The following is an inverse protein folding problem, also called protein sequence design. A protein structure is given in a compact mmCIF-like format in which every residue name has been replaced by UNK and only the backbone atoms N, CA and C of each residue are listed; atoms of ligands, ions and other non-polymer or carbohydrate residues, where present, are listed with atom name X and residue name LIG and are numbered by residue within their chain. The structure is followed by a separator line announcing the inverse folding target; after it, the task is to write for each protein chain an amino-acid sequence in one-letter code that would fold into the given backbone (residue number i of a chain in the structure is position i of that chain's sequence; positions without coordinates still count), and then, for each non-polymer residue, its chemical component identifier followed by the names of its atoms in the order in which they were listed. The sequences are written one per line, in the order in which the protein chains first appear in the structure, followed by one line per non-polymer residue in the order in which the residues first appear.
data_IF_977646149947
#
_entry.id   IF_977646149947
#
_cell.length_a   1.000
_cell.length_b   1.000
_cell.length_c   1.000
_cell.angle_alpha   90.00
_cell.angle_beta   90.00
_cell.angle_gamma   90.00
#
_symmetry.space_group_name_H-M   'P 1'
#
loop_
_entity.id
_entity.type
_entity.pdbx_description
1 polymer ?
#
# COMPACT_ATOMS: atom_id res chain seq x y z
N UNK A 1 15.41 3.12 18.52
CA UNK A 1 14.77 3.80 17.59
C UNK A 1 15.31 3.94 16.22
N UNK A 2 14.79 3.39 15.18
CA UNK A 2 14.98 3.30 13.75
C UNK A 2 14.44 4.36 13.09
N UNK A 3 15.54 5.32 12.72
CA UNK A 3 15.26 6.67 12.24
C UNK A 3 14.65 6.45 10.26
N UNK A 4 15.25 5.30 9.65
CA UNK A 4 14.88 4.89 8.17
C UNK A 4 13.34 4.68 8.80
N UNK A 5 13.14 3.74 9.36
CA UNK A 5 11.66 3.51 9.43
C UNK A 5 10.65 4.13 9.96
N UNK A 6 10.78 5.18 10.78
CA UNK A 6 10.31 6.29 10.78
C UNK A 6 10.17 7.54 9.59
N UNK A 7 11.36 7.72 9.22
CA UNK A 7 10.93 8.72 8.34
C UNK A 7 10.00 8.23 6.75
N UNK A 8 10.64 6.69 6.56
CA UNK A 8 9.41 5.70 6.01
C UNK A 8 7.87 6.08 5.94
N UNK A 9 8.06 5.72 7.14
CA UNK A 9 6.70 6.12 7.82
C UNK A 9 5.70 7.40 7.34
N UNK A 10 6.82 8.78 8.30
CA UNK A 10 6.42 9.96 7.76
C UNK A 10 6.13 10.29 6.71
N UNK A 11 6.75 9.89 5.58
CA UNK A 11 6.68 10.11 4.21
C UNK A 11 5.14 9.48 3.59
N UNK A 12 5.04 8.36 4.03
CA UNK A 12 3.66 7.52 3.92
C UNK A 12 2.65 8.14 4.53
N UNK A 13 2.36 8.69 5.08
CA UNK A 13 1.50 9.14 5.66
C UNK A 13 1.06 10.74 5.13
N UNK A 14 2.12 11.13 4.38
CA UNK A 14 2.27 12.76 3.75
C UNK A 14 1.97 12.48 2.45
N UNK A 15 1.86 11.16 1.65
CA UNK A 15 2.17 10.69 0.03
C UNK A 15 0.52 10.56 -0.49
N UNK A 16 0.89 11.61 -1.27
CA UNK A 16 -0.22 11.92 -2.36
C UNK A 16 0.59 11.89 -3.39
N UNK A 17 -0.25 12.54 -4.75
CA UNK A 17 0.23 12.90 -5.74
C UNK A 17 1.16 14.13 -6.30
N UNK A 18 0.95 14.99 -5.24
CA UNK A 18 1.73 16.04 -4.76
C UNK A 18 3.56 15.86 -4.33
N UNK A 19 3.80 14.63 -3.54
CA UNK A 19 5.25 14.35 -2.87
C UNK A 19 5.43 13.50 -3.56
N UNK A 20 4.89 12.33 -4.41
CA UNK A 20 5.50 11.67 -5.61
C UNK A 20 7.45 11.82 -5.41
N UNK A 21 7.89 13.30 -5.80
CA UNK A 21 9.02 13.48 -5.91
C UNK A 21 10.35 13.60 -4.65
N UNK A 22 9.56 12.78 -4.06
CA UNK A 22 9.94 12.54 -2.34
C UNK A 22 10.33 11.13 -1.97
N UNK A 23 10.04 10.33 -3.05
CA UNK A 23 9.93 8.82 -2.79
C UNK A 23 11.82 8.43 -2.74
N UNK A 24 12.68 9.25 -3.05
CA UNK A 24 13.57 8.59 -3.33
C UNK A 24 14.61 9.40 -2.38
N UNK A 25 13.83 9.68 -1.17
CA UNK A 25 14.11 10.17 0.19
C UNK A 25 14.11 8.71 1.24
N UNK A 26 13.26 7.70 0.83
CA UNK A 26 13.15 6.69 1.43
C UNK A 26 13.40 5.54 0.73
N UNK A 27 13.49 5.21 -0.99
CA UNK A 27 13.97 4.41 -1.46
C UNK A 27 14.29 4.14 -2.19
N UNK A 28 15.33 3.32 -2.48
CA UNK A 28 16.71 2.76 -2.91
C UNK A 28 16.25 2.52 -4.60
N UNK A 29 17.01 3.01 -5.55
CA UNK A 29 16.75 2.85 -7.30
C UNK A 29 16.70 1.78 -7.66
N UNK A 30 17.01 0.31 -6.97
CA UNK A 30 16.91 -0.92 -7.32
C UNK A 30 15.73 -1.45 -6.35
N UNK A 31 14.68 -0.58 -5.88
CA UNK A 31 13.47 -0.88 -4.99
C UNK A 31 13.13 -2.14 -5.84
N UNK A 32 12.12 -2.93 -5.17
CA UNK A 32 11.43 -4.23 -5.41
C UNK A 32 10.25 -3.94 -4.61
N UNK A 33 8.49 -3.63 -5.35
CA UNK A 33 7.58 -3.64 -5.09
C UNK A 33 6.65 -4.74 -5.13
N UNK A 34 6.00 -5.39 -4.33
CA UNK A 34 4.76 -6.24 -4.53
C UNK A 34 4.07 -6.04 -3.68
N UNK A 35 2.75 -6.24 -4.69
CA UNK A 35 1.52 -6.54 -3.84
C UNK A 35 0.63 -7.39 -4.56
N UNK A 36 -0.41 -7.30 -3.57
CA UNK A 36 -1.04 -8.56 -4.23
C UNK A 36 -1.83 -8.78 -6.02
N UNK A 37 -1.20 -7.85 -6.63
CA UNK A 37 -1.86 -7.86 -7.74
C UNK A 37 -0.40 -7.31 -8.53
N UNK A 38 0.33 -6.94 -8.39
CA UNK A 38 1.47 -6.28 -8.91
C UNK A 38 2.85 -6.84 -8.38
N UNK A 39 4.03 -7.05 -9.57
CA UNK A 39 5.29 -7.10 -8.97
C UNK A 39 6.17 -5.89 -9.87
N UNK A 40 6.57 -4.54 -9.14
CA UNK A 40 7.41 -4.02 -9.83
C UNK A 40 8.83 -3.49 -9.68
N UNK A 41 9.53 -3.57 -10.70
CA UNK A 41 10.93 -3.19 -10.31
C UNK A 41 11.63 -1.95 -10.57
N UNK A 42 12.31 -1.50 -9.90
CA UNK A 42 12.55 0.02 -9.52
C UNK A 42 12.46 1.40 -9.10
N UNK A 43 12.91 2.05 -8.87
CA UNK A 43 11.46 3.42 -8.64
C UNK A 43 11.00 4.61 -9.35
N UNK A 44 11.77 4.18 -10.62
CA UNK A 44 11.14 5.10 -11.31
C UNK A 44 9.60 4.23 -12.01
N UNK A 45 9.89 2.67 -12.20
CA UNK A 45 8.63 1.95 -12.79
C UNK A 45 7.61 2.17 -11.50
N UNK A 46 8.50 2.87 -10.10
CA UNK A 46 7.31 2.42 -8.59
C UNK A 46 6.52 3.46 -8.53
N UNK A 47 7.15 4.98 -8.63
CA UNK A 47 6.41 6.15 -9.19
C UNK A 47 6.09 6.19 -9.78
N UNK A 48 5.94 5.90 -11.09
CA UNK A 48 4.91 5.67 -12.14
C UNK A 48 3.85 5.31 -12.18
N UNK A 49 3.91 3.96 -11.11
CA UNK A 49 2.51 3.65 -10.79
C UNK A 49 1.81 4.16 -9.63
N UNK A 50 2.76 5.01 -8.42
CA UNK A 50 1.95 5.72 -7.59
C UNK A 50 1.38 6.91 -8.60
N UNK A 51 1.72 7.58 -9.37
CA UNK A 51 1.10 8.28 -9.86
C UNK A 51 -0.03 8.14 -10.64
N UNK A 52 0.01 6.97 -11.59
CA UNK A 52 -1.47 6.44 -11.67
C UNK A 52 -2.26 5.92 -10.76
N UNK A 53 -1.84 5.11 -9.77
CA UNK A 53 -2.57 4.92 -8.70
C UNK A 53 -3.42 6.56 -7.88
N UNK A 54 -2.51 7.52 -7.73
CA UNK A 54 -3.35 8.55 -7.08
C UNK A 54 -4.01 9.77 -7.88
N UNK A 55 -3.99 8.84 -9.45
CA UNK A 55 -5.00 9.95 -10.17
C UNK A 55 -6.42 9.33 -10.19
N UNK A 56 -6.49 8.17 -9.83
CA UNK A 56 -7.83 6.96 -9.90
C UNK A 56 -8.28 7.40 -8.57
N UNK A 57 -7.63 7.43 -7.16
CA UNK A 57 -8.09 7.71 -5.92
C UNK A 57 -8.38 8.51 -5.76
N UNK A 58 -9.13 8.95 -4.73
CA UNK A 58 -9.36 10.35 -4.06
C UNK A 58 -9.74 10.00 -2.63
N UNK A 59 -9.11 11.35 -2.05
CA UNK A 59 -8.59 11.25 -0.89
C UNK A 59 -7.67 10.26 -0.03
N UNK A 60 -7.10 9.52 -0.16
CA UNK A 60 -5.96 7.96 -0.36
C UNK A 60 -5.38 8.68 0.66
N UNK A 61 -5.70 8.00 2.04
CA UNK A 61 -4.69 8.05 3.20
C UNK A 61 -4.86 6.83 4.22
N UNK A 62 -3.24 6.32 4.51
CA UNK A 62 -2.79 6.06 5.37
C UNK A 62 -2.76 6.41 7.08
N UNK A 63 -3.37 5.17 7.63
CA UNK A 63 -3.48 5.47 9.12
C UNK A 63 -2.40 4.18 9.38
N UNK A 64 -0.63 4.38 9.95
CA UNK A 64 0.11 3.76 10.43
C UNK A 64 -0.67 3.10 11.95
N UNK A 65 -0.76 1.44 12.02
CA UNK A 65 -1.82 1.15 13.48
C UNK A 65 -0.36 0.47 14.30
N UNK A 66 0.33 0.13 13.47
CA UNK A 66 1.43 -0.52 14.47
C UNK A 66 3.13 -0.95 13.53
N UNK A 67 3.85 -0.80 14.48
CA UNK A 67 5.38 -1.13 13.50
C UNK A 67 6.22 -2.66 14.71
N UNK A 68 7.02 -2.66 13.43
CA UNK A 68 8.24 -3.42 14.53
C UNK A 68 9.23 -3.59 13.91
N UNK A 69 10.38 -3.70 14.10
CA UNK A 69 11.62 -3.63 13.16
C UNK A 69 12.60 -4.78 13.86
N UNK A 70 12.90 -5.57 13.13
CA UNK A 70 14.22 -6.12 13.66
C UNK A 70 15.24 -6.46 12.21
N UNK A 71 16.81 -5.61 13.24
CA UNK A 71 17.56 -5.40 11.80
C UNK A 71 16.95 -4.21 10.84
N UNK A 72 17.48 -5.13 9.47
CA UNK A 72 16.90 -4.27 8.33
C UNK A 72 15.55 -5.06 7.97
N UNK A 73 15.13 -5.33 8.67
CA UNK A 73 13.31 -6.31 8.33
C UNK A 73 12.67 -4.89 9.21
N UNK A 74 11.44 -4.75 8.82
CA UNK A 74 10.81 -4.25 9.45
C UNK A 74 9.29 -4.24 8.83
N UNK A 75 7.92 -4.49 9.91
CA UNK A 75 6.90 -5.04 9.64
C UNK A 75 5.78 -3.49 10.15
N UNK A 76 4.88 -3.04 9.06
CA UNK A 76 3.87 -2.13 9.67
C UNK A 76 2.68 -2.73 9.51
N UNK A 77 1.32 -2.42 10.31
CA UNK A 77 0.16 -2.40 10.17
C UNK A 77 -0.32 -1.32 9.84
N UNK A 78 -1.75 -0.93 8.70
CA UNK A 78 -2.09 0.34 8.50
C UNK A 78 -3.40 -0.10 8.15
N UNK A 79 -4.31 1.09 8.26
CA UNK A 79 -5.29 0.89 7.99
C UNK A 79 -5.64 2.02 6.32
N UNK A 80 -5.71 1.42 4.63
CA UNK A 80 -5.99 2.44 4.04
C UNK A 80 -7.30 2.99 3.74
N UNK A 81 -7.64 4.57 3.86
CA UNK A 81 -8.99 4.37 3.18
C UNK A 81 -9.11 5.55 1.77
N UNK A 82 -9.42 5.25 0.87
CA UNK A 82 -10.52 5.63 -0.18
C UNK A 82 -11.01 6.25 -1.13
N UNK A 83 -11.21 6.71 -1.94
CA UNK A 83 -12.79 6.67 -2.88
C UNK A 83 -11.96 6.82 -4.27
N UNK A 84 -13.07 5.77 -5.08
CA UNK A 84 -13.32 5.91 -6.45
C UNK A 84 -14.85 5.71 -7.31
N UNK A 85 -14.95 6.52 -7.88
CA UNK A 85 -16.32 6.71 -8.36
C UNK A 85 -16.64 5.05 -8.63
N UNK A 86 -16.26 4.25 -9.11
CA UNK A 86 -16.50 3.06 -9.89
C UNK A 86 -16.86 2.11 -9.06
N UNK A 87 -16.49 2.15 -6.98
CA UNK A 87 -15.94 1.34 -6.61
C UNK A 87 -17.11 1.85 -4.85
N UNK A 88 -18.23 0.58 -4.77
CA UNK A 88 -18.60 1.48 -3.56
C UNK A 88 -19.53 2.41 -3.73
N UNK A 89 -19.83 2.79 -4.98
CA UNK A 89 -20.93 3.94 -5.44
C UNK A 89 -20.40 5.02 -5.25
N UNK A 90 -18.97 5.20 -4.90
CA UNK A 90 -18.17 6.32 -4.94
C UNK A 90 -17.97 6.71 -3.35
N UNK A 91 -18.33 5.77 -2.43
CA UNK A 91 -18.03 6.03 -1.04
C UNK A 91 -16.41 5.60 -0.38
N UNK A 92 -16.37 5.99 0.75
CA UNK A 92 -15.00 5.69 0.76
C UNK A 92 -15.02 4.11 0.91
N UNK A 93 -13.90 3.68 1.04
CA UNK A 93 -13.63 2.07 1.00
C UNK A 93 -12.34 2.26 2.07
N UNK A 94 -12.50 0.86 3.00
CA UNK A 94 -11.27 1.03 3.93
C UNK A 94 -10.94 -0.50 3.76
N UNK A 95 -9.60 -0.33 4.01
CA UNK A 95 -8.83 -1.74 3.70
C UNK A 95 -7.93 -1.90 4.59
N UNK A 96 -7.58 -2.86 5.52
CA UNK A 96 -6.78 -2.79 6.38
C UNK A 96 -5.56 -4.26 5.48
N UNK A 97 -4.32 -3.78 5.53
CA UNK A 97 -2.96 -4.26 5.96
C UNK A 97 -1.72 -4.30 6.58
N UNK A 98 -1.03 -5.08 6.36
CA UNK A 98 0.56 -4.94 6.26
C UNK A 98 1.18 -4.81 4.97
N UNK A 99 2.60 -4.12 5.86
CA UNK A 99 3.95 -4.25 4.40
C UNK A 99 5.29 -4.96 5.08
N UNK A 100 6.07 -5.51 4.79
CA UNK A 100 7.04 -5.94 5.11
C UNK A 100 7.97 -5.32 4.44
N UNK A 101 8.86 -4.56 4.91
CA UNK A 101 10.41 -3.81 3.81
C UNK A 101 11.80 -4.08 5.00
N UNK A 102 12.01 -3.98 4.00
CA UNK A 102 13.99 -4.34 3.94
C UNK A 102 14.53 -3.76 3.63
N UNK A 103 15.39 -3.21 4.40
CA UNK A 103 16.59 -1.56 4.28
C UNK A 103 18.21 -1.95 4.13
N UNK A 104 18.72 -1.42 2.58
CA UNK A 104 19.75 -1.64 2.24
C UNK A 104 20.62 -0.98 3.06
N UNK A 105 22.26 -1.07 2.75
CA UNK A 105 23.07 -0.65 3.59
C UNK A 105 22.75 1.11 3.73
N UNK A 106 22.40 1.90 2.90
CA UNK A 106 22.32 3.12 2.83
C UNK A 106 20.65 3.74 3.42
N UNK A 107 20.26 2.52 4.18
CA UNK A 107 18.76 2.95 5.23
C UNK A 107 18.02 3.08 4.69
N UNK A 108 17.72 2.80 2.76
CA UNK A 108 16.64 2.99 2.03
C UNK A 108 16.06 1.93 1.84
N UNK A 109 14.63 1.90 1.43
CA UNK A 109 13.87 0.74 1.38
C UNK A 109 14.53 0.12 -0.14
N UNK A 110 14.98 -1.19 -0.19
CA UNK A 110 15.12 -1.94 -0.88
C UNK A 110 13.84 -3.42 -1.81
N UNK A 111 13.13 -3.52 -0.62
CA UNK A 111 11.39 -4.20 -0.93
C UNK A 111 10.73 -3.93 -0.06
N UNK A 112 9.78 -3.56 -0.68
CA UNK A 112 8.36 -2.93 0.09
C UNK A 112 7.42 -4.49 -0.78
N UNK A 113 6.45 -5.15 0.34
CA UNK A 113 5.91 -5.91 -0.15
C UNK A 113 4.40 -5.80 0.53
N UNK A 114 3.33 -5.10 0.13
CA UNK A 114 2.05 -5.76 0.32
C UNK A 114 1.34 -6.24 1.02
N UNK A 115 0.92 -6.64 1.90
CA UNK A 115 -0.17 -7.80 2.04
C UNK A 115 -1.89 -7.30 2.37
N UNK A 116 -2.60 -7.57 1.44
CA UNK A 116 -4.09 -6.71 1.62
C UNK A 116 -4.91 -7.91 1.27
N UNK A 117 -6.20 -7.46 1.55
CA UNK A 117 -7.44 -8.43 0.82
C UNK A 117 -7.54 -8.13 -0.79
N UNK A 118 -7.55 -8.22 -1.46
CA UNK A 118 -7.60 -7.80 -2.36
C UNK A 118 -8.93 -7.56 -2.84
N UNK A 119 -9.84 -8.38 -2.75
CA UNK A 119 -11.63 -8.80 -2.57
C UNK A 119 -12.19 -7.66 -1.75
N UNK A 120 -11.67 -7.06 -0.85
CA UNK A 120 -12.14 -6.01 -0.04
C UNK A 120 -11.77 -4.96 -0.80
N UNK A 121 -11.04 -4.80 -0.70
CA UNK A 121 -10.25 -3.42 -1.91
C UNK A 121 -11.58 -3.47 -3.27
N UNK A 122 -11.08 -4.08 -3.68
CA UNK A 122 -11.54 -3.91 -5.47
C UNK A 122 -12.79 -5.01 -5.59
N UNK A 123 -12.76 -6.33 -5.71
CA UNK A 123 -13.98 -7.15 -6.34
C UNK A 123 -15.07 -6.62 -5.17
N UNK A 124 -15.29 -6.49 -4.13
CA UNK A 124 -16.56 -6.99 -3.27
C UNK A 124 -17.29 -5.33 -3.37
N UNK A 125 -16.06 -4.18 -3.81
CA UNK A 125 -16.91 -2.89 -4.50
C UNK A 125 -17.72 -2.96 -5.48
N UNK A 126 -17.39 -3.77 -6.11
CA UNK A 126 -18.23 -4.02 -7.62
C UNK A 126 -19.83 -4.49 -7.17
N UNK A 127 -21.25 -3.79 -8.00
CA UNK A 127 -22.13 -4.17 -7.99
C UNK A 127 -22.29 -5.73 -7.91
N UNK A 128 -22.21 -6.42 -9.21
CA UNK A 128 -22.52 -8.02 -9.34
C UNK A 128 -21.68 -8.53 -8.75
N UNK A 129 -20.41 -8.36 -8.66
CA UNK A 129 -19.18 -9.37 -8.17
C UNK A 129 -19.10 -9.41 -7.39
N UNK A 130 -18.91 -8.06 -6.32
CA UNK A 130 -18.96 -8.15 -4.90
C UNK A 130 -19.49 -8.98 -3.87
N UNK A 131 -21.14 -9.27 -4.33
CA UNK A 131 -21.59 -10.50 -3.36
C UNK A 131 -21.22 -11.48 -3.76
N UNK A 132 -20.87 -11.86 -4.62
CA UNK A 132 -20.31 -13.12 -5.24
C UNK A 132 -18.56 -13.72 -4.82
N UNK A 133 -17.60 -12.62 -4.24
CA UNK A 133 -16.87 -12.89 -4.15
C UNK A 133 -17.31 -12.88 -2.14
N UNK A 134 -17.78 -12.20 -2.01
CA UNK A 134 -18.37 -12.23 -0.20
C UNK A 134 -18.63 -13.63 0.28
N UNK A 135 -19.49 -14.41 -0.90
CA UNK A 135 -19.91 -15.20 -0.20
C UNK A 135 -18.83 -16.96 -0.25
N UNK A 136 -18.40 -16.38 -1.58
CA UNK A 136 -17.40 -17.48 -1.65
C UNK A 136 -16.40 -17.55 -0.29
N UNK A 137 -15.88 -15.87 -0.01
CA UNK A 137 -14.59 -16.10 1.41
C UNK A 137 -15.46 -16.36 2.94
N UNK A 138 -17.11 -16.12 2.69
CA UNK A 138 -17.68 -16.83 3.44
C UNK A 138 -17.57 -18.21 3.69
N UNK A 139 -17.57 -18.61 2.96
CA UNK A 139 -17.89 -20.86 2.59
C UNK A 139 -16.24 -20.90 2.66
N UNK A 140 -15.43 -20.17 2.69
CA UNK A 140 -13.96 -20.33 2.72
C UNK A 140 -13.84 -20.42 3.93
N UNK A 141 -14.45 -19.44 4.93
CA UNK A 141 -14.02 -18.56 6.24
C UNK A 141 -14.57 -19.69 7.10
N UNK A 142 -15.43 -20.82 6.61
CA UNK A 142 -16.49 -21.57 7.57
C UNK A 142 -15.78 -22.97 7.43
#
# INVERSE_FOLDING_TARGET
MNAPLARFIALYQQLDKQQLHRLPEVYAEQVIFIDPAHRIEGLTALTDYFAALYQRLADCRFEITSQQQQGREAWISWVMTFSHPRLGGGRPVTVEGATRLEFDAADKVCLHRDYFDLGAMLYEQLPLLGPVVRTIKGRLGT
#
